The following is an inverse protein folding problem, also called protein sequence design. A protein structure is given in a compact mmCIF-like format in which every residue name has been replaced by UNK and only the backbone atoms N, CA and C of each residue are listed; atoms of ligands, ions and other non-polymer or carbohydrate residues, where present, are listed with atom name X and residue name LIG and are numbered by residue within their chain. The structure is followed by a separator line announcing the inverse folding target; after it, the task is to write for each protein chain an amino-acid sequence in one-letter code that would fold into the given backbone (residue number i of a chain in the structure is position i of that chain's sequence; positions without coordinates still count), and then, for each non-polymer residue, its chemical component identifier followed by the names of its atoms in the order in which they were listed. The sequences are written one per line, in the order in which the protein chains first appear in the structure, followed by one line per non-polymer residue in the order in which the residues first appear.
data_IF_148909599734
#
_entry.id   IF_148909599734
#
_cell.length_a   1.000
_cell.length_b   1.000
_cell.length_c   1.000
_cell.angle_alpha   90.00
_cell.angle_beta   90.00
_cell.angle_gamma   90.00
#
_symmetry.space_group_name_H-M   'P 1'
#
loop_
_entity.id
_entity.type
_entity.pdbx_description
1 polymer ?
#
# COMPACT_ATOMS: atom_id res chain seq x y z
N UNK A 1 -5.29 4.50 -20.07
CA UNK A 1 -5.53 3.15 -19.56
C UNK A 1 -7.21 3.95 -18.54
N UNK A 2 -8.37 2.97 -19.04
CA UNK A 2 -9.56 3.03 -18.00
C UNK A 2 -9.73 2.22 -16.78
N UNK A 3 -9.48 3.00 -15.40
CA UNK A 3 -9.48 2.18 -14.10
C UNK A 3 -11.19 1.35 -14.28
N UNK A 4 -11.99 1.75 -15.19
CA UNK A 4 -12.77 0.53 -15.04
C UNK A 4 -13.68 0.51 -16.74
N UNK A 5 -13.89 -0.22 -16.93
CA UNK A 5 -14.49 -0.54 -18.65
C UNK A 5 -15.97 -0.82 -18.58
N UNK A 6 -15.92 -2.11 -17.47
CA UNK A 6 -17.48 -2.81 -17.59
C UNK A 6 -18.21 -2.90 -15.94
N UNK A 7 -19.26 -1.94 -15.03
CA UNK A 7 -19.56 -1.92 -14.06
C UNK A 7 -19.91 -3.56 -14.09
N UNK A 8 -19.49 -3.99 -12.16
CA UNK A 8 -19.78 -5.36 -12.30
C UNK A 8 -18.41 -6.45 -12.45
N UNK A 9 -17.41 -5.92 -13.11
CA UNK A 9 -16.55 -6.53 -13.32
C UNK A 9 -14.74 -6.24 -13.01
N UNK A 10 -14.28 -6.84 -12.30
CA UNK A 10 -12.79 -6.64 -12.01
C UNK A 10 -12.42 -5.07 -12.89
N UNK A 11 -11.37 -4.30 -12.10
CA UNK A 11 -11.02 -3.09 -12.79
C UNK A 11 -9.36 -3.22 -12.84
N UNK A 12 -9.08 -2.21 -13.66
CA UNK A 12 -7.53 -2.07 -13.94
C UNK A 12 -6.41 -1.20 -12.61
N UNK A 13 -6.08 -1.71 -12.07
CA UNK A 13 -5.39 -0.67 -10.89
C UNK A 13 -3.82 -0.51 -10.85
N UNK A 14 -3.06 0.17 -9.99
CA UNK A 14 -1.40 0.63 -10.03
C UNK A 14 -1.41 0.17 -8.80
N UNK A 15 -0.26 -0.61 -8.72
CA UNK A 15 -0.35 -0.67 -7.15
C UNK A 15 1.54 -0.54 -7.23
N UNK A 16 1.59 0.83 -5.69
CA UNK A 16 2.92 1.06 -5.80
C UNK A 16 3.55 0.11 -4.68
N UNK A 17 4.92 -0.07 -5.10
CA UNK A 17 5.63 -0.84 -3.77
C UNK A 17 6.11 0.43 -3.17
N UNK A 18 6.74 0.25 -2.25
CA UNK A 18 7.53 1.38 -1.32
C UNK A 18 8.61 0.59 -0.26
N UNK A 19 9.67 0.44 -0.08
CA UNK A 19 10.74 0.26 0.47
C UNK A 19 11.80 1.42 0.67
N UNK A 20 12.07 1.19 2.46
CA UNK A 20 13.10 2.28 2.99
C UNK A 20 14.31 1.59 3.01
N UNK A 21 15.25 2.04 2.07
CA UNK A 21 17.09 1.64 2.06
C UNK A 21 17.04 2.86 2.55
N UNK A 22 18.39 1.94 3.52
CA UNK A 22 19.76 3.17 3.48
C UNK A 22 20.99 2.00 3.97
N UNK A 23 22.30 2.73 3.28
CA UNK A 23 23.46 1.32 3.23
C UNK A 23 23.03 0.16 2.97
N UNK A 24 22.14 0.44 1.73
CA UNK A 24 21.92 -1.34 1.15
C UNK A 24 20.95 -1.96 1.95
N UNK A 25 20.52 -1.48 3.08
CA UNK A 25 19.97 -2.74 3.92
C UNK A 25 18.53 -1.99 4.20
N UNK A 26 17.58 -2.91 3.58
CA UNK A 26 15.98 -2.73 3.58
C UNK A 26 15.47 -2.55 5.44
N UNK A 27 14.90 -1.33 5.41
CA UNK A 27 14.08 -1.11 6.37
C UNK A 27 13.03 -1.74 6.91
N UNK A 28 11.86 -2.10 5.84
CA UNK A 28 11.07 -2.42 6.11
C UNK A 28 10.46 -3.57 7.24
N UNK A 29 11.25 -4.53 6.58
CA UNK A 29 11.54 -6.02 7.90
C UNK A 29 12.50 -5.89 8.61
N UNK A 30 12.68 -7.10 9.60
CA UNK A 30 14.01 -7.73 10.09
C UNK A 30 13.58 -9.42 10.03
N UNK A 31 14.30 -9.97 11.19
CA UNK A 31 14.44 -11.15 11.38
C UNK A 31 13.04 -11.71 12.01
N UNK A 32 12.52 -10.88 12.81
CA UNK A 32 11.19 -10.95 13.46
C UNK A 32 9.60 -10.55 12.73
N UNK A 33 10.02 -10.10 11.54
CA UNK A 33 9.26 -9.09 10.87
C UNK A 33 9.20 -7.77 10.08
N UNK A 34 7.84 -6.96 10.34
CA UNK A 34 7.53 -5.71 9.85
C UNK A 34 8.27 -4.25 11.08
N UNK A 35 8.91 -4.10 10.78
CA UNK A 35 9.67 -3.20 12.06
C UNK A 35 9.04 -1.34 11.66
N UNK A 36 9.44 -1.12 13.30
CA UNK A 36 8.39 -0.07 14.06
C UNK A 36 8.73 1.38 12.98
N UNK A 37 9.27 1.25 12.12
CA UNK A 37 9.21 2.26 11.07
C UNK A 37 9.04 2.08 9.82
N UNK A 38 8.40 0.97 10.12
CA UNK A 38 7.61 0.56 8.33
C UNK A 38 6.65 0.69 8.57
N UNK A 39 5.88 0.39 10.31
CA UNK A 39 4.47 0.27 10.30
C UNK A 39 4.10 2.25 10.47
N UNK A 40 5.19 2.90 11.34
CA UNK A 40 5.10 4.46 11.09
C UNK A 40 5.14 5.16 9.80
N UNK A 41 5.52 4.61 8.68
CA UNK A 41 5.20 4.97 7.23
C UNK A 41 3.91 4.37 6.98
N UNK A 42 3.66 3.59 7.68
CA UNK A 42 2.23 3.16 7.17
C UNK A 42 1.30 3.97 7.45
N UNK A 43 1.59 4.19 8.92
CA UNK A 43 0.26 5.13 9.51
C UNK A 43 0.10 6.50 8.78
N UNK A 44 1.28 6.89 8.13
CA UNK A 44 1.41 8.08 7.37
C UNK A 44 0.59 8.10 6.58
N UNK A 45 0.70 7.00 5.63
CA UNK A 45 0.28 6.52 4.27
C UNK A 45 -1.43 6.74 4.60
N UNK A 46 -2.06 5.98 5.61
CA UNK A 46 -3.15 5.70 6.05
C UNK A 46 -3.81 7.18 6.45
N UNK A 47 -3.01 8.15 7.04
CA UNK A 47 -3.46 8.96 7.66
C UNK A 47 -3.90 10.28 6.44
N UNK A 48 -2.90 9.85 5.51
CA UNK A 48 -3.12 11.05 4.28
C UNK A 48 -3.82 10.48 2.93
N UNK A 49 -4.62 8.90 3.05
CA UNK A 49 -5.54 8.49 2.15
C UNK A 49 -6.31 9.17 1.11
N UNK A 50 -7.30 10.03 1.92
CA UNK A 50 -8.54 10.84 1.38
C UNK A 50 -7.28 11.62 0.15
N UNK A 51 -5.58 12.41 0.35
CA UNK A 51 -5.12 13.07 -0.39
C UNK A 51 -4.40 12.13 -1.26
N UNK A 52 -3.57 10.82 -0.93
CA UNK A 52 -3.19 10.27 -1.83
C UNK A 52 -4.14 9.63 -3.12
N UNK A 53 -5.57 9.74 -2.63
CA UNK A 53 -6.41 9.19 -3.48
C UNK A 53 -6.66 10.00 -4.35
N UNK A 54 -6.50 11.48 -4.46
CA UNK A 54 -6.95 12.56 -4.96
C UNK A 54 -6.10 12.09 -6.37
N UNK A 55 -4.56 12.33 -5.52
CA UNK A 55 -3.66 12.15 -6.41
C UNK A 55 -3.88 10.63 -7.46
N UNK A 56 -4.20 9.59 -6.68
CA UNK A 56 -3.84 7.91 -7.72
C UNK A 56 -5.39 7.93 -8.18
N UNK A 57 -6.35 8.54 -7.93
CA UNK A 57 -7.51 8.19 -8.88
C UNK A 57 -8.19 9.49 -9.30
N UNK A 58 -7.61 10.11 -10.29
CA UNK A 58 -8.31 11.26 -10.88
C UNK A 58 -9.35 11.31 -11.71
N UNK A 59 -10.16 10.21 -11.63
CA UNK A 59 -11.41 10.55 -12.72
C UNK A 59 -12.28 9.42 -11.83
N UNK A 60 -13.81 10.31 -12.32
CA UNK A 60 -14.48 9.71 -12.10
C UNK A 60 -14.77 7.86 -11.84
N UNK A 61 -14.64 7.03 -12.85
CA UNK A 61 -14.32 5.73 -13.35
C UNK A 61 -13.42 5.15 -12.45
N UNK A 62 -12.53 5.97 -11.84
CA UNK A 62 -11.48 5.22 -10.37
C UNK A 62 -12.35 4.89 -9.48
N UNK A 63 -13.12 5.64 -8.72
CA UNK A 63 -14.07 4.72 -7.58
C UNK A 63 -15.32 3.80 -8.14
N UNK A 64 -15.83 3.50 -9.33
CA UNK A 64 -16.38 2.39 -9.61
C UNK A 64 -15.48 0.75 -9.69
N UNK A 65 -14.59 1.22 -9.21
CA UNK A 65 -12.94 0.08 -9.05
C UNK A 65 -12.91 0.11 -7.70
N UNK A 66 -13.26 0.85 -6.73
CA UNK A 66 -13.10 1.06 -5.43
C UNK A 66 -14.37 0.23 -4.68
N UNK A 67 -14.83 -0.54 -5.31
CA UNK A 67 -15.99 -1.17 -4.38
C UNK A 67 -15.79 -3.13 -3.89
N UNK A 68 -16.61 -3.13 -3.09
CA UNK A 68 -16.60 -4.85 -2.90
C UNK A 68 -16.55 -5.40 -3.56
N UNK A 69 -15.56 -6.89 -3.45
CA UNK A 69 -16.08 -7.78 -4.41
C UNK A 69 -15.39 -7.83 -5.32
N UNK A 70 -14.65 -6.68 -5.95
CA UNK A 70 -13.60 -6.35 -7.06
C UNK A 70 -12.20 -6.53 -7.17
N UNK A 71 -11.80 -7.13 -6.20
CA UNK A 71 -10.04 -7.26 -6.21
C UNK A 71 -9.22 -6.01 -5.47
N UNK A 72 -10.50 -4.50 -5.37
CA UNK A 72 -9.91 -4.01 -5.22
C UNK A 72 -9.94 -3.51 -3.69
N UNK A 73 -9.33 -2.28 -2.98
CA UNK A 73 -8.92 -1.88 -1.76
C UNK A 73 -10.35 -0.99 -1.44
N UNK A 74 -11.22 -1.98 -0.62
CA UNK A 74 -12.41 -1.33 0.13
C UNK A 74 -12.06 -0.09 1.87
N UNK A 75 -10.96 -1.15 2.64
CA UNK A 75 -11.02 -0.43 3.84
C UNK A 75 -9.97 0.22 3.71
N UNK A 76 -9.93 1.11 4.70
CA UNK A 76 -8.53 2.28 5.02
C UNK A 76 -7.94 1.75 6.04
N UNK A 77 -7.46 1.05 6.26
CA UNK A 77 -6.44 -0.20 6.94
C UNK A 77 -5.18 -0.83 6.37
N UNK A 78 -4.56 -1.39 6.73
CA UNK A 78 -3.15 -2.37 6.49
C UNK A 78 -3.80 -3.48 7.28
N UNK A 79 -2.71 -4.48 6.29
CA UNK A 79 -2.41 -6.02 6.75
C UNK A 79 -1.74 -6.90 5.85
N UNK A 80 -1.25 -8.03 6.56
CA UNK A 80 -0.39 -8.76 5.73
C UNK A 80 -1.12 -9.61 4.87
N UNK A 81 -1.06 -9.77 3.63
CA UNK A 81 -1.48 -10.54 2.86
C UNK A 81 -2.94 -10.42 2.43
N UNK A 82 -3.57 -9.35 2.96
CA UNK A 82 -5.17 -8.82 2.62
C UNK A 82 -5.03 -8.06 1.79
N UNK A 83 -5.97 -8.57 0.55
CA UNK A 83 -6.23 -8.06 -0.33
C UNK A 83 -7.42 -6.42 -0.52
N UNK A 84 -8.16 -6.44 0.63
CA UNK A 84 -9.44 -5.46 0.75
C UNK A 84 -8.75 -4.21 1.49
N UNK A 85 -7.43 -4.06 2.08
CA UNK A 85 -7.01 -3.32 2.67
C UNK A 85 -6.55 -2.29 1.24
N UNK A 86 -6.30 -1.21 2.39
CA UNK A 86 -5.26 0.08 1.53
C UNK A 86 -3.81 -0.19 1.10
N UNK A 87 -3.27 -0.32 2.17
CA UNK A 87 -1.79 -0.57 2.88
C UNK A 87 -1.58 -1.99 2.54
N UNK A 88 -1.22 -3.07 1.42
CA UNK A 88 -0.88 -4.79 2.02
C UNK A 88 0.29 -4.77 2.67
N UNK A 89 0.81 -5.37 3.15
CA UNK A 89 2.09 -5.91 3.22
C UNK A 89 2.37 -7.51 2.81
N UNK A 90 2.76 -7.55 1.64
CA UNK A 90 2.61 -8.60 0.77
C UNK A 90 3.38 -9.60 1.02
N UNK A 91 3.20 -11.19 1.10
CA UNK A 91 4.31 -12.12 0.77
C UNK A 91 5.54 -11.34 0.93
N UNK A 92 6.59 -10.90 1.68
CA UNK A 92 7.91 -10.84 1.35
C UNK A 92 8.84 -12.05 1.12
N UNK A 93 10.02 -11.65 0.34
CA UNK A 93 11.07 -12.69 0.41
C UNK A 93 12.05 -12.13 2.08
N UNK A 94 11.57 -12.56 2.92
CA UNK A 94 12.14 -12.57 3.93
C UNK A 94 13.27 -13.71 4.05
N UNK A 95 14.21 -13.74 2.95
CA UNK A 95 15.68 -14.54 2.96
C UNK A 95 15.99 -15.07 4.09
N UNK A 96 14.44 -15.97 4.77
CA UNK A 96 15.07 -17.26 5.98
C UNK A 96 15.37 -18.43 5.23
N UNK A 97 15.17 -18.62 4.18
CA UNK A 97 15.51 -19.80 3.60
C UNK A 97 16.44 -19.48 1.98
N UNK A 98 17.42 -20.36 2.03
CA UNK A 98 17.83 -20.70 0.78
C UNK A 98 17.86 -21.09 -0.16
N UNK A 99 16.69 -20.84 -0.68
CA UNK A 99 15.81 -21.35 -2.19
C UNK A 99 16.35 -22.17 -3.37
N UNK A 100 17.95 -21.23 -3.45
CA UNK A 100 18.45 -22.00 -4.17
C UNK A 100 19.03 -23.86 -3.96
N UNK A 101 19.16 -23.50 -2.89
CA UNK A 101 20.03 -24.87 -2.06
C UNK A 101 18.81 -25.50 -1.59
N UNK A 102 17.48 -25.04 -1.37
CA UNK A 102 15.91 -26.01 -0.99
C UNK A 102 15.71 -26.40 -2.25
N UNK A 103 15.99 -26.06 -4.01
CA UNK A 103 15.33 -26.40 -4.89
C UNK A 103 16.19 -27.11 -5.33
N UNK A 104 17.46 -27.53 -4.73
CA UNK A 104 18.58 -28.21 -5.32
C UNK A 104 19.61 -28.39 -4.44
N UNK A 105 18.78 -29.64 -3.35
CA UNK A 105 20.06 -29.82 -1.83
C UNK A 105 21.48 -29.75 -2.39
N UNK A 106 21.58 -30.62 -3.77
CA UNK A 106 23.05 -31.49 -3.71
C UNK A 106 24.51 -30.27 -4.52
N UNK A 107 23.59 -28.96 -4.42
CA UNK A 107 24.36 -27.37 -5.00
C UNK A 107 24.99 -27.52 -3.57
N UNK A 108 26.71 -27.92 -4.08
CA UNK A 108 27.68 -27.31 -3.42
C UNK A 108 28.20 -26.28 -3.36
N UNK A 109 27.90 -24.93 -4.42
CA UNK A 109 28.83 -23.75 -4.80
C UNK A 109 28.42 -22.87 -3.62
N UNK A 110 28.94 -21.61 -3.15
CA UNK A 110 28.63 -20.83 -2.29
C UNK A 110 27.35 -20.08 -2.94
N UNK A 111 26.23 -20.09 -2.53
CA UNK A 111 25.02 -19.42 -2.64
C UNK A 111 25.28 -17.75 -2.36
N UNK A 112 25.41 -16.75 -2.94
CA UNK A 112 24.77 -15.32 -2.83
C UNK A 112 23.91 -14.83 -1.30
N UNK A 113 24.50 -14.77 -0.95
CA UNK A 113 23.54 -14.06 0.08
C UNK A 113 22.37 -12.70 -0.84
N UNK A 114 21.14 -13.17 -0.69
CA UNK A 114 20.19 -12.20 -1.38
C UNK A 114 19.23 -11.37 -0.50
N UNK A 115 19.68 -10.23 -0.18
CA UNK A 115 19.29 -9.44 0.86
C UNK A 115 17.33 -9.43 0.38
N UNK A 116 16.77 -9.06 1.64
CA UNK A 116 15.23 -9.14 1.75
C UNK A 116 14.67 -8.11 1.24
N UNK A 117 13.98 -7.98 0.11
CA UNK A 117 13.07 -6.90 -0.99
C UNK A 117 11.47 -6.96 0.13
N UNK A 118 11.43 -7.01 0.84
CA UNK A 118 10.65 -6.74 1.49
C UNK A 118 9.97 -5.28 0.97
N UNK A 119 8.56 -5.26 0.68
CA UNK A 119 7.99 -3.93 0.49
C UNK A 119 6.37 -4.34 1.33
N UNK A 120 6.04 -2.61 1.20
CA UNK A 120 4.67 -2.41 1.50
C UNK A 120 4.29 -1.62 0.58
N UNK A 121 2.60 -1.99 0.05
CA UNK A 121 1.71 -2.17 -1.18
C UNK A 121 0.66 -0.77 -0.60
N UNK A 122 0.71 0.12 -1.45
CA UNK A 122 -0.21 0.93 -2.17
C UNK A 122 -1.51 0.32 -2.63
N UNK A 123 -2.44 0.25 -2.74
CA UNK A 123 -3.35 -0.72 -3.57
C UNK A 123 -4.56 -0.09 -4.26
N UNK A 124 -4.74 1.20 -3.63
CA UNK A 124 -5.89 2.25 -4.40
C UNK A 124 -5.26 2.87 -5.63
N UNK A 125 -4.24 3.32 -5.89
CA UNK A 125 -4.55 3.87 -7.43
C UNK A 125 -4.84 3.07 -8.32
N UNK A 126 -4.82 3.89 -9.73
CA UNK A 126 -5.05 3.45 -11.30
C UNK A 126 -4.65 4.26 -12.45
N UNK A 127 -4.35 3.35 -13.30
CA UNK A 127 -4.27 3.74 -14.21
C UNK A 127 -4.07 5.54 -14.60
N UNK A 128 -4.88 5.94 -14.19
CA UNK A 128 -5.66 8.04 -14.34
C UNK A 128 -4.74 8.62 -13.47
N UNK A 129 -3.73 7.69 -12.82
CA UNK A 129 -3.14 8.55 -11.47
C UNK A 129 -2.03 9.88 -12.33
N UNK A 130 -2.10 10.88 -11.32
CA UNK A 130 -1.14 11.76 -11.91
C UNK A 130 0.28 11.30 -10.77
N UNK A 131 0.99 10.50 -11.80
CA UNK A 131 2.64 9.60 -10.51
C UNK A 131 3.32 10.48 -10.43
N UNK A 132 3.88 11.79 -10.60
CA UNK A 132 4.66 13.10 -9.90
C UNK A 132 3.84 13.23 -8.50
N UNK A 133 3.05 13.77 -8.83
CA UNK A 133 2.00 14.47 -7.71
C UNK A 133 1.87 13.20 -6.41
N UNK A 134 1.56 12.39 -7.00
CA UNK A 134 1.04 10.66 -6.48
C UNK A 134 2.41 10.36 -5.17
N UNK A 135 3.67 10.32 -6.22
CA UNK A 135 4.41 10.06 -5.66
C UNK A 135 5.41 10.97 -4.52
N UNK A 136 5.06 12.30 -5.10
CA UNK A 136 5.60 13.26 -4.21
C UNK A 136 4.61 13.26 -2.65
N UNK A 137 3.42 12.77 -2.70
CA UNK A 137 2.38 12.88 -1.70
C UNK A 137 2.68 11.89 -0.79
N UNK A 138 3.05 10.17 -1.35
CA UNK A 138 3.62 9.46 -0.56
C UNK A 138 4.75 9.72 0.14
N UNK A 139 5.60 10.38 0.01
CA UNK A 139 6.86 10.43 0.53
C UNK A 139 6.65 11.82 1.08
N UNK A 140 5.86 12.58 1.20
CA UNK A 140 5.50 13.68 2.74
C UNK A 140 4.63 12.54 3.43
N UNK A 141 3.46 11.84 3.03
CA UNK A 141 3.17 11.08 4.36
C UNK A 141 3.62 10.15 5.00
N UNK A 142 4.85 9.00 4.67
CA UNK A 142 5.50 8.44 4.99
C UNK A 142 6.39 8.99 5.68
N UNK A 143 7.24 10.13 5.54
CA UNK A 143 7.72 11.43 6.42
C UNK A 143 6.74 11.56 7.10
N UNK A 144 5.83 12.34 7.46
CA UNK A 144 4.91 12.25 8.44
C UNK A 144 4.76 11.88 9.46
N UNK A 145 4.46 10.08 8.80
CA UNK A 145 4.33 9.39 10.03
C UNK A 145 5.51 8.71 10.44
N UNK A 146 6.69 9.10 10.00
CA UNK A 146 8.01 8.06 10.51
C UNK A 146 8.13 9.24 11.47
N UNK A 147 7.86 10.45 11.43
CA UNK A 147 8.10 11.91 12.39
C UNK A 147 6.97 12.06 13.60
N UNK A 148 5.85 11.28 12.83
CA UNK A 148 4.88 11.76 14.48
C UNK A 148 5.10 10.54 15.43
N UNK A 149 5.02 11.08 17.17
CA UNK A 149 5.12 10.56 18.18
C UNK A 149 4.09 9.20 18.01
N UNK A 150 2.64 9.36 17.69
CA UNK A 150 1.38 8.44 18.11
C UNK A 150 1.57 7.39 16.89
N UNK A 151 2.47 7.62 15.96
CA UNK A 151 2.00 6.40 14.28
C UNK A 151 1.94 5.23 14.87
N UNK A 152 3.02 4.79 15.80
CA UNK A 152 3.22 3.30 16.01
C UNK A 152 1.72 3.13 16.51
N UNK A 153 1.49 3.44 17.75
CA UNK A 153 -0.07 3.15 18.22
C UNK A 153 -0.90 3.27 17.01
N UNK A 154 -0.97 4.47 16.50
CA UNK A 154 -2.33 4.16 14.81
C UNK A 154 -2.08 3.31 14.14
N UNK A 155 -0.86 3.04 13.41
CA UNK A 155 -0.44 1.83 12.99
C UNK A 155 -0.95 0.55 13.34
N UNK A 156 -0.93 -0.09 14.85
CA UNK A 156 -1.24 -0.65 15.50
C UNK A 156 -2.76 -1.07 15.53
N UNK A 157 -3.86 -0.02 15.97
CA UNK A 157 -4.93 -0.15 16.59
C UNK A 157 -6.20 -0.20 14.70
N UNK A 158 -5.26 -0.04 13.40
CA UNK A 158 -5.59 -0.10 12.62
C UNK A 158 -5.12 -0.88 11.41
N UNK A 159 -4.38 -1.96 11.90
CA UNK A 159 -4.09 -3.22 11.42
C UNK A 159 -5.29 -4.00 11.53
N UNK A 160 -5.46 -4.65 10.27
CA UNK A 160 -7.08 -5.54 10.16
C UNK A 160 -8.24 -5.16 10.72
N UNK A 161 -8.17 -4.20 11.68
CA UNK A 161 -8.80 -3.22 11.86
C UNK A 161 -10.31 -3.45 10.99
N UNK A 162 -11.38 -3.84 10.73
CA UNK A 162 -12.45 -3.94 9.92
C UNK A 162 -13.11 -2.32 10.17
N UNK A 163 -12.55 -1.39 10.23
CA UNK A 163 -13.17 -0.01 9.39
C UNK A 163 -14.11 -0.39 8.42
N UNK A 164 -14.74 -0.89 8.56
CA UNK A 164 -15.87 -0.83 7.10
C UNK A 164 -15.77 0.81 6.76
N UNK A 165 -14.67 0.77 5.92
CA UNK A 165 -14.70 2.02 5.32
C UNK A 165 -16.28 2.20 4.87
N UNK A 166 -17.13 2.81 5.45
CA UNK A 166 -18.13 3.25 4.78
C UNK A 166 -18.06 3.70 3.52
N UNK A 167 -18.64 3.19 2.26
CA UNK A 167 -18.54 3.81 0.98
C UNK A 167 -18.10 4.94 0.99
N UNK A 168 -18.37 6.08 2.22
CA UNK A 168 -18.62 7.23 2.36
C UNK A 168 -17.10 8.18 2.62
N UNK A 169 -16.41 7.57 2.30
CA UNK A 169 -15.07 8.05 2.64
C UNK A 169 -14.54 8.10 1.02
N UNK A 170 -14.90 7.40 0.02
CA UNK A 170 -15.04 7.56 -1.32
C UNK A 170 -15.66 8.31 -2.06
N UNK A 171 -16.64 8.27 -1.32
CA UNK A 171 -17.34 9.01 -1.97
C UNK A 171 -17.89 10.32 -1.42
N UNK A 172 -17.31 10.55 -0.43
CA UNK A 172 -17.01 12.30 0.72
C UNK A 172 -15.53 12.54 -0.54
N UNK A 173 -14.73 12.07 -0.73
CA UNK A 173 -13.98 12.41 -1.77
C UNK A 173 -14.42 13.33 -2.53
N UNK A 174 -15.51 12.66 -3.47
CA UNK A 174 -16.25 12.47 -5.15
C UNK A 174 -17.03 13.56 -4.52
N UNK A 175 -17.82 13.70 -3.73
CA UNK A 175 -18.72 14.66 -3.13
C UNK A 175 -18.22 16.31 -2.98
N UNK A 176 -17.08 16.34 -2.57
CA UNK A 176 -16.22 17.13 -1.98
C UNK A 176 -15.50 17.87 -2.90
N UNK A 177 -15.71 17.59 -4.33
CA UNK A 177 -15.04 18.01 -5.32
C UNK A 177 -16.24 18.61 -6.11
N UNK A 178 -17.52 17.98 -6.11
CA UNK A 178 -18.33 18.18 -7.13
C UNK A 178 -19.07 19.89 -6.04
N UNK A 179 -18.51 19.97 -4.74
CA UNK A 179 -18.78 21.38 -4.30
C UNK A 179 -18.41 22.44 -4.66
N UNK A 180 -17.11 22.30 -4.60
CA UNK A 180 -16.48 23.11 -5.15
C UNK A 180 -16.34 23.42 -6.89
N UNK A 181 -17.06 23.37 -7.43
CA UNK A 181 -17.11 23.48 -8.72
C UNK A 181 -18.68 24.43 -9.27
N UNK A 182 -19.33 24.47 -8.04
CA UNK A 182 -20.60 25.32 -8.41
C UNK A 182 -20.11 26.78 -7.45
#
# INVERSE_FOLDING_TARGET
FAPKITVGKAGSGLHIHMMLEKDDKNYIADDVGLTNIAKKLIAGVLGHAQSLTAFGNTIPTSYLRLVPHQEAPTMVCWGDSNRSVLVRVPLGWIAKTNMIKDANPQERGSVPYIPGKQTVELRSPDGSADLYHLMAGIILAAKDGILAEDALEKANKIKNAGIKCSQSIFLNCLLSEIVVLT
#
